data_IF_829848180397
#
_entry.id   IF_829848180397
#
_cell.length_a   1.000
_cell.length_b   1.000
_cell.length_c   1.000
_cell.angle_alpha   90.00
_cell.angle_beta   90.00
_cell.angle_gamma   90.00
#
_symmetry.space_group_name_H-M   'P 1'
#
loop_
_entity.id
_entity.type
_entity.pdbx_description
1 polymer ?
#
# COMPACT_ATOMS: atom_id res chain seq x y z
N UNK A 1 -0.24 -17.14 -14.56
CA UNK A 1 -0.42 -17.88 -13.44
C UNK A 1 -0.87 -16.89 -12.19
N UNK A 2 -2.02 -17.40 -11.79
CA UNK A 2 -3.00 -16.46 -10.65
C UNK A 2 -2.52 -17.19 -9.35
N UNK A 3 -1.43 -16.99 -8.43
CA UNK A 3 -0.84 -18.31 -7.44
C UNK A 3 -1.97 -18.38 -6.65
N UNK A 4 -3.32 -19.46 -6.68
CA UNK A 4 -4.39 -19.64 -5.25
C UNK A 4 -3.43 -20.21 -4.69
N UNK A 5 -2.95 -19.51 -3.45
CA UNK A 5 -2.46 -19.97 -2.25
C UNK A 5 -3.97 -20.99 -1.80
N UNK A 6 -3.46 -22.06 -1.96
CA UNK A 6 -4.80 -22.95 -0.90
C UNK A 6 -4.60 -22.49 0.47
N UNK A 7 -3.84 -21.83 1.41
CA UNK A 7 -3.86 -21.46 2.95
C UNK A 7 -4.12 -20.16 3.20
N UNK A 8 -5.11 -20.05 3.69
CA UNK A 8 -5.41 -18.63 4.67
C UNK A 8 -4.44 -18.32 5.30
N UNK A 9 -3.38 -18.87 5.74
CA UNK A 9 -2.46 -18.20 6.84
C UNK A 9 -1.45 -17.56 5.53
N UNK A 10 -0.91 -18.34 4.38
CA UNK A 10 -0.03 -17.79 3.60
C UNK A 10 -0.84 -16.45 2.85
N UNK A 11 -2.14 -16.48 2.34
CA UNK A 11 -2.82 -15.29 2.33
C UNK A 11 -2.61 -13.74 3.37
N UNK A 12 -2.69 -14.54 4.72
CA UNK A 12 -2.63 -13.28 5.57
C UNK A 12 -1.10 -12.66 5.49
N UNK A 13 -0.22 -13.94 5.47
CA UNK A 13 1.26 -13.50 5.19
C UNK A 13 1.51 -12.65 4.26
N UNK A 14 1.02 -12.71 2.67
CA UNK A 14 1.13 -12.35 2.06
C UNK A 14 1.01 -10.68 1.76
N UNK A 15 -0.47 -10.64 2.87
CA UNK A 15 -1.08 -9.19 3.05
C UNK A 15 -0.20 -8.73 3.75
N UNK A 16 0.22 -9.45 5.40
CA UNK A 16 0.97 -8.34 6.11
C UNK A 16 2.25 -7.75 5.34
N UNK A 17 2.97 -8.51 5.02
CA UNK A 17 4.27 -8.48 4.34
C UNK A 17 4.05 -7.29 3.10
N UNK A 18 3.12 -7.67 2.71
CA UNK A 18 2.61 -6.84 1.38
C UNK A 18 2.33 -5.35 1.82
N UNK A 19 2.04 -5.40 2.96
CA UNK A 19 1.57 -3.44 3.88
C UNK A 19 2.59 -3.19 4.29
N UNK A 20 3.62 -4.15 5.02
CA UNK A 20 4.93 -3.81 5.80
C UNK A 20 5.85 -2.87 4.72
N UNK A 21 5.73 -3.49 3.19
CA UNK A 21 6.68 -3.18 2.12
C UNK A 21 5.94 -1.67 1.34
N UNK A 22 4.86 -1.30 1.62
CA UNK A 22 4.15 -0.23 1.17
C UNK A 22 4.05 1.02 2.27
N UNK A 23 3.87 0.51 3.52
CA UNK A 23 4.53 1.33 4.95
C UNK A 23 6.05 1.82 4.45
N UNK A 24 6.99 0.90 4.18
CA UNK A 24 8.30 1.00 4.12
C UNK A 24 8.45 2.24 2.71
N UNK A 25 7.96 2.16 1.47
CA UNK A 25 7.94 3.01 0.31
C UNK A 25 7.50 4.01 1.07
N UNK A 26 6.37 4.11 1.48
CA UNK A 26 5.52 5.69 2.58
C UNK A 26 6.74 6.35 2.95
N UNK A 27 7.43 5.60 4.22
CA UNK A 27 8.28 6.16 4.93
C UNK A 27 9.45 6.59 3.84
N UNK A 28 9.59 6.20 2.79
CA UNK A 28 11.04 6.94 1.90
C UNK A 28 10.46 7.97 1.74
N UNK A 29 9.37 8.30 0.93
CA UNK A 29 8.78 9.51 0.49
C UNK A 29 8.81 10.50 1.43
N UNK A 30 8.38 10.00 2.63
CA UNK A 30 7.97 11.12 4.00
C UNK A 30 9.64 11.63 4.36
N UNK A 31 10.32 10.71 4.44
CA UNK A 31 12.01 11.45 4.63
C UNK A 31 12.67 11.75 3.01
N UNK A 32 12.12 11.44 1.73
CA UNK A 32 12.87 12.47 0.99
C UNK A 32 12.42 14.06 1.30
N UNK A 33 11.12 13.92 1.57
CA UNK A 33 10.14 15.46 1.75
C UNK A 33 10.82 16.14 3.35
N UNK A 34 11.18 15.33 4.05
CA UNK A 34 11.54 15.73 5.31
C UNK A 34 13.13 16.87 5.03
N UNK A 35 13.50 16.10 3.87
CA UNK A 35 14.79 16.44 4.35
C UNK A 35 15.29 17.10 2.51
N UNK A 36 13.73 17.94 2.24
CA UNK A 36 14.01 18.88 0.84
C UNK A 36 14.84 18.12 -0.23
N UNK A 37 14.64 17.07 -0.53
CA UNK A 37 15.29 16.04 -2.20
C UNK A 37 14.33 16.82 -3.13
N UNK A 38 14.84 17.13 -3.88
CA UNK A 38 13.43 17.42 -5.13
C UNK A 38 12.75 16.00 -5.36
N UNK A 39 11.91 16.11 -5.27
CA UNK A 39 10.99 15.55 -5.75
C UNK A 39 9.87 15.70 -6.93
N UNK A 40 9.84 15.17 -8.11
CA UNK A 40 10.13 15.79 -9.40
C UNK A 40 8.70 15.12 -9.38
N UNK A 41 7.30 15.17 -10.68
CA UNK A 41 6.22 15.08 -10.80
C UNK A 41 5.76 13.81 -11.05
N UNK A 42 7.04 12.68 -11.16
CA UNK A 42 7.02 11.32 -11.33
C UNK A 42 6.77 10.50 -9.54
N UNK A 43 7.44 11.37 -9.00
CA UNK A 43 7.34 10.59 -8.11
C UNK A 43 6.57 11.04 -7.13
N UNK A 44 5.99 12.41 -7.45
CA UNK A 44 4.93 12.47 -6.37
C UNK A 44 3.15 11.57 -7.23
N UNK A 45 3.52 11.32 -8.34
CA UNK A 45 2.32 10.68 -9.00
C UNK A 45 2.63 9.21 -8.29
N UNK A 46 3.56 9.22 -8.05
CA UNK A 46 3.72 7.71 -7.43
C UNK A 46 3.47 7.47 -6.54
N UNK A 47 3.90 8.07 -5.65
CA UNK A 47 3.20 8.25 -4.38
C UNK A 47 2.29 8.17 -3.85
N UNK A 48 1.25 8.98 -5.02
CA UNK A 48 -0.32 9.24 -4.66
C UNK A 48 -1.17 7.93 -5.13
N UNK A 49 -0.21 6.80 -6.05
CA UNK A 49 -0.39 5.63 -6.29
C UNK A 49 -0.22 4.11 -5.19
N UNK A 50 0.40 4.76 -4.60
CA UNK A 50 1.32 3.81 -3.32
C UNK A 50 0.05 3.67 -2.18
N UNK A 51 -0.19 5.57 -1.93
CA UNK A 51 -0.92 5.55 -1.06
C UNK A 51 -2.70 5.20 -1.61
N UNK A 52 -2.77 5.13 -2.47
CA UNK A 52 -4.56 4.93 -2.69
C UNK A 52 -4.80 3.41 -2.97
N UNK A 53 -3.41 3.07 -3.50
CA UNK A 53 -3.34 1.14 -3.39
C UNK A 53 -3.51 0.30 -1.63
N UNK A 54 -2.65 1.37 -0.76
CA UNK A 54 -2.49 1.31 0.77
C UNK A 54 -4.13 1.04 1.14
N UNK A 55 -4.38 2.18 1.07
CA UNK A 55 -5.38 2.46 1.40
C UNK A 55 -6.99 1.93 0.97
N UNK A 56 -7.42 1.28 -0.22
CA UNK A 56 -8.06 0.57 -1.11
C UNK A 56 -7.47 -1.10 -0.39
N UNK A 57 -6.48 -1.60 0.28
CA UNK A 57 -6.12 -3.02 0.27
C UNK A 57 -6.49 -2.62 1.82
N UNK A 58 -6.02 -1.95 2.35
CA UNK A 58 -5.67 -2.56 4.06
C UNK A 58 -7.25 -1.70 4.77
N UNK A 59 -7.83 -0.10 4.50
CA UNK A 59 -8.81 0.17 4.71
C UNK A 59 -9.74 -0.50 4.66
N UNK A 60 -10.72 -1.03 5.50
CA UNK A 60 -11.82 -1.79 5.08
C UNK A 60 -12.83 -0.61 4.12
N UNK A 61 -13.38 -0.71 3.44
CA UNK A 61 -14.15 -0.04 2.58
C UNK A 61 -15.53 -0.40 3.46
N UNK A 62 -16.56 0.34 4.21
CA UNK A 62 -17.61 -0.32 4.97
C UNK A 62 -18.90 -0.91 3.76
N UNK A 63 -18.77 -1.70 3.60
CA UNK A 63 -19.96 -2.37 2.64
C UNK A 63 -20.91 -1.76 3.58
N UNK A 64 -21.85 -0.74 2.51
CA UNK A 64 -22.94 -0.37 3.08
C UNK A 64 -24.01 -1.89 3.71
N UNK A 65 -24.21 -2.53 4.41
CA UNK A 65 -25.41 -3.52 4.89
C UNK A 65 -26.74 -2.87 4.81
N UNK A 66 -27.27 -2.67 3.56
CA UNK A 66 -28.19 -2.23 3.16
C UNK A 66 -29.21 -3.51 2.94
N UNK A 67 -29.86 -4.01 4.14
CA UNK A 67 -30.43 -5.31 4.83
C UNK A 67 -31.77 -4.55 4.53
#
# INVERSE_FOLDING_TARGET
MIVRLKDESARKIVRYVGGAALLLIIASFLYQWKNDLVIDHTERVSFGLVLITFISTFFPIKQSTHK
#
